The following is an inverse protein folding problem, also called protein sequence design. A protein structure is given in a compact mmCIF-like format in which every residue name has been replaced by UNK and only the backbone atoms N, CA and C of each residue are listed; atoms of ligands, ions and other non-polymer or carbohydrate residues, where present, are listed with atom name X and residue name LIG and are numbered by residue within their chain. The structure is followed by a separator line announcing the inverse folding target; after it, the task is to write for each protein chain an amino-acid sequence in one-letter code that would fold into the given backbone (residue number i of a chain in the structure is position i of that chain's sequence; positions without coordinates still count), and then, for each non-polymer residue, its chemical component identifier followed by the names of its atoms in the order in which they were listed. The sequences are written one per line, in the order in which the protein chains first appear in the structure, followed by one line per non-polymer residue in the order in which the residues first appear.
data_IF_138443114283
#
_entry.id   IF_138443114283
#
_cell.length_a   1.000
_cell.length_b   1.000
_cell.length_c   1.000
_cell.angle_alpha   90.00
_cell.angle_beta   90.00
_cell.angle_gamma   90.00
#
_symmetry.space_group_name_H-M   'P 1'
#
loop_
_entity.id
_entity.type
_entity.pdbx_description
1 polymer ?
#
# COMPACT_ATOMS: atom_id res chain seq x y z
N UNK A 1 12.51 2.16 -21.76
CA UNK A 1 12.17 1.80 -20.52
C UNK A 1 11.35 2.90 -19.83
N UNK A 2 10.30 2.42 -19.54
CA UNK A 2 9.02 3.53 -18.24
C UNK A 2 9.72 4.00 -17.68
N UNK A 3 9.99 5.30 -17.29
CA UNK A 3 10.94 5.80 -15.47
C UNK A 3 10.01 5.64 -14.77
N UNK A 4 8.73 5.46 -14.90
CA UNK A 4 7.07 5.50 -14.15
C UNK A 4 8.10 3.95 -13.29
N UNK A 5 8.15 3.01 -13.78
CA UNK A 5 8.31 1.69 -12.54
C UNK A 5 9.34 1.87 -11.71
N UNK A 6 10.42 2.68 -12.47
CA UNK A 6 11.61 3.08 -11.74
C UNK A 6 11.28 3.90 -10.38
N UNK A 7 10.68 5.36 -10.34
CA UNK A 7 10.76 6.38 -9.86
C UNK A 7 9.34 5.80 -8.35
N UNK A 8 8.52 4.87 -9.14
CA UNK A 8 7.54 3.88 -8.49
C UNK A 8 7.83 3.33 -7.05
N UNK A 9 9.08 2.47 -7.81
CA UNK A 9 10.19 1.82 -6.94
C UNK A 9 10.92 2.41 -5.73
N UNK A 10 11.25 3.61 -6.03
CA UNK A 10 12.03 4.37 -5.29
C UNK A 10 10.78 4.84 -4.19
N UNK A 11 9.57 5.51 -4.60
CA UNK A 11 8.67 6.13 -3.29
C UNK A 11 8.19 4.84 -2.73
N UNK A 12 8.29 3.87 -2.80
CA UNK A 12 7.93 2.74 -2.05
C UNK A 12 8.86 2.02 -1.23
N UNK A 13 10.50 2.36 -1.97
CA UNK A 13 11.36 2.00 -1.17
C UNK A 13 11.30 3.09 -0.17
N UNK A 14 11.51 4.58 -0.40
CA UNK A 14 10.87 5.48 0.87
C UNK A 14 10.16 5.33 1.80
N UNK A 15 8.93 4.52 1.32
CA UNK A 15 7.61 4.47 2.45
C UNK A 15 8.07 3.79 3.57
N UNK A 16 8.87 2.30 2.95
CA UNK A 16 9.90 0.69 3.55
C UNK A 16 10.28 1.58 4.44
N UNK A 17 11.23 2.32 4.66
CA UNK A 17 12.42 2.63 4.96
C UNK A 17 11.54 3.83 6.33
N UNK A 18 10.82 4.65 5.93
CA UNK A 18 10.39 5.63 6.60
C UNK A 18 9.36 5.02 7.61
N UNK A 19 8.48 3.58 7.50
CA UNK A 19 7.77 2.95 8.56
C UNK A 19 9.10 1.80 9.10
N UNK A 20 10.13 1.48 8.49
CA UNK A 20 11.11 0.66 9.25
C UNK A 20 12.25 1.89 10.50
N UNK A 21 12.16 2.82 9.94
CA UNK A 21 12.88 3.94 11.09
C UNK A 21 12.20 4.10 12.13
N UNK A 22 10.45 4.06 12.11
CA UNK A 22 9.59 3.84 12.88
C UNK A 22 9.39 3.17 13.54
N UNK A 23 9.67 1.75 13.57
CA UNK A 23 9.73 0.71 14.21
C UNK A 23 8.07 -0.06 14.00
N UNK A 24 7.43 0.30 13.28
CA UNK A 24 6.11 -0.13 12.77
C UNK A 24 6.35 -0.91 11.87
N UNK A 25 6.02 -2.65 11.66
CA UNK A 25 5.49 -3.89 11.36
C UNK A 25 4.82 -4.00 10.43
N UNK A 26 4.77 -4.73 9.42
CA UNK A 26 3.78 -5.00 7.93
C UNK A 26 2.40 -5.26 9.11
N UNK A 27 2.14 -5.71 9.76
CA UNK A 27 1.35 -6.21 10.46
C UNK A 27 0.51 -5.70 11.00
N UNK A 28 0.68 -4.05 11.61
CA UNK A 28 0.54 -2.65 11.75
C UNK A 28 -0.18 -2.05 10.55
N UNK A 29 -0.01 -1.82 9.36
CA UNK A 29 0.01 -1.42 8.33
C UNK A 29 -1.35 -2.20 7.98
N UNK A 30 -1.29 -3.36 7.86
CA UNK A 30 -2.00 -4.01 7.63
C UNK A 30 -3.80 -4.19 8.44
N UNK A 31 -3.33 -3.80 9.73
CA UNK A 31 -4.26 -3.64 10.63
C UNK A 31 -4.84 -2.21 10.59
N UNK A 32 -4.20 -1.18 10.23
CA UNK A 32 -4.36 0.43 9.90
C UNK A 32 -5.27 0.16 8.09
N UNK A 33 -4.59 -0.72 7.25
CA UNK A 33 -5.30 -0.39 5.58
C UNK A 33 -5.97 -1.71 5.41
N UNK A 34 -6.30 -2.51 6.61
CA UNK A 34 -6.88 -3.73 5.97
C UNK A 34 -6.59 -4.00 4.48
N UNK A 35 -5.58 -3.84 4.24
CA UNK A 35 -5.01 -4.63 2.88
C UNK A 35 -4.13 -5.74 3.53
N UNK A 36 -4.28 -6.75 2.54
CA UNK A 36 -3.56 -7.80 2.75
C UNK A 36 -2.17 -7.93 2.42
N UNK A 37 -1.97 -8.99 3.90
CA UNK A 37 -0.01 -8.47 3.97
C UNK A 37 1.15 -8.57 2.80
N UNK A 38 0.68 -9.84 1.84
CA UNK A 38 1.35 -9.93 0.50
C UNK A 38 1.17 -8.81 -0.35
N UNK A 39 -0.19 -8.25 -0.47
CA UNK A 39 0.31 -6.62 -1.17
C UNK A 39 1.18 -5.68 -0.39
N UNK A 40 1.16 -5.51 0.87
CA UNK A 40 1.53 -4.39 1.10
C UNK A 40 3.43 -4.50 1.21
N UNK A 41 3.78 -6.08 1.04
CA UNK A 41 5.11 -6.58 0.91
C UNK A 41 4.86 -5.98 -0.68
N UNK A 42 4.45 -6.97 -2.05
CA UNK A 42 4.49 -6.32 -2.82
C UNK A 42 4.32 -4.94 -3.43
N UNK A 43 3.76 -3.90 -2.87
CA UNK A 43 3.63 -2.53 -2.74
C UNK A 43 5.27 -1.88 -2.54
N UNK A 44 5.70 -2.29 -0.94
CA UNK A 44 6.80 -2.17 -1.00
C UNK A 44 8.33 -2.72 -1.80
N UNK A 45 8.24 -3.56 -2.85
CA UNK A 45 8.93 -3.85 -3.57
C UNK A 45 8.85 -2.79 -5.12
N UNK A 46 7.62 -3.21 -5.35
CA UNK A 46 7.20 -2.76 -6.78
C UNK A 46 6.22 -1.62 -7.06
N UNK A 47 5.61 -0.85 -5.90
CA UNK A 47 4.57 0.57 -5.30
C UNK A 47 3.21 0.37 -6.66
N UNK A 48 3.01 -1.40 -7.16
CA UNK A 48 1.74 -1.23 -7.98
C UNK A 48 1.32 -0.97 -8.78
N UNK A 49 2.33 0.46 -9.37
CA UNK A 49 2.07 1.18 -9.79
C UNK A 49 1.16 1.14 -11.54
N UNK A 50 1.53 -0.43 -11.89
CA UNK A 50 1.59 -0.69 -13.35
C UNK A 50 0.60 -1.86 -13.16
N UNK A 51 0.61 -2.30 -11.47
CA UNK A 51 -0.32 -3.59 -11.61
C UNK A 51 -2.12 -3.71 -11.90
N UNK A 52 -1.96 -5.04 -12.98
CA UNK A 52 -3.46 -4.77 -13.71
C UNK A 52 -4.75 -4.55 -12.36
N UNK A 53 -4.72 -5.41 -11.07
CA UNK A 53 -5.38 -5.73 -10.58
C UNK A 53 -5.66 -4.32 -9.54
N UNK A 54 -4.59 -2.95 -9.42
CA UNK A 54 -4.58 -2.16 -8.39
C UNK A 54 -4.86 -1.11 -9.43
N UNK A 55 -6.00 0.01 -9.16
CA UNK A 55 -6.57 0.74 -10.14
C UNK A 55 -5.43 1.97 -9.01
N UNK A 56 -5.69 3.49 -9.76
CA UNK A 56 -5.31 4.35 -9.15
C UNK A 56 -5.76 4.67 -7.78
N UNK A 57 -7.26 4.71 -7.91
CA UNK A 57 -7.74 5.02 -6.73
C UNK A 57 -7.71 4.70 -5.79
N UNK A 58 -7.59 3.02 -5.77
CA UNK A 58 -7.65 2.34 -4.74
C UNK A 58 -5.53 2.24 -3.92
N UNK A 59 -4.86 2.49 -4.63
CA UNK A 59 -3.41 3.10 -4.55
C UNK A 59 -3.47 4.10 -3.74
N UNK A 60 -4.19 5.25 -4.01
CA UNK A 60 -4.43 6.63 -3.43
C UNK A 60 -4.84 6.69 -1.80
N UNK A 61 -5.80 5.85 -2.00
CA UNK A 61 -6.62 5.23 -0.97
C UNK A 61 -5.72 4.71 0.34
N UNK A 62 -5.01 3.66 -0.27
CA UNK A 62 -4.00 2.86 0.98
C UNK A 62 -2.78 3.62 1.19
N UNK A 63 -2.20 4.57 -0.01
CA UNK A 63 -1.09 5.24 0.45
C UNK A 63 -1.73 6.34 1.43
N UNK A 64 -2.82 6.87 1.72
CA UNK A 64 -3.16 7.54 2.23
C UNK A 64 -3.45 6.78 3.65
N UNK A 65 -4.14 6.00 3.96
CA UNK A 65 -3.91 5.46 5.15
C UNK A 65 -2.73 4.71 5.87
N UNK A 66 -1.62 4.46 4.85
CA UNK A 66 -0.36 4.62 5.05
C UNK A 66 0.33 5.52 5.58
N UNK A 67 0.12 6.36 5.42
CA UNK A 67 0.87 7.71 5.74
C UNK A 67 -0.06 8.13 7.11
N UNK A 68 -1.02 8.25 7.36
CA UNK A 68 -1.91 8.60 8.13
C UNK A 68 -1.87 7.35 9.51
N UNK A 69 -1.22 6.44 9.16
CA UNK A 69 -0.49 5.62 10.35
C UNK A 69 1.29 5.67 10.92
N UNK A 70 1.62 6.40 9.92
CA UNK A 70 3.17 6.09 9.99
C UNK A 70 2.78 7.81 10.68
N UNK A 71 2.04 8.21 10.99
CA UNK A 71 1.91 10.18 11.21
C UNK A 71 2.95 10.99 10.46
N UNK A 72 2.63 10.79 9.20
CA UNK A 72 3.40 10.96 7.75
C UNK A 72 1.99 12.40 7.21
N UNK A 73 2.75 13.71 6.81
CA UNK A 73 1.49 14.77 6.13
C UNK A 73 1.09 14.09 4.55
N UNK A 74 -0.01 13.80 4.63
CA UNK A 74 -1.00 12.77 3.94
C UNK A 74 -1.31 13.83 2.63
N UNK A 75 -1.24 14.74 2.42
CA UNK A 75 -1.11 15.43 1.07
C UNK A 75 0.21 15.69 0.21
N UNK A 76 1.40 15.39 1.17
CA UNK A 76 3.14 15.60 0.38
C UNK A 76 2.99 14.15 0.02
N UNK A 77 2.83 13.29 0.69
CA UNK A 77 2.73 12.52 0.14
C UNK A 77 1.90 11.33 -0.44
N UNK A 78 0.68 12.17 -0.77
CA UNK A 78 -0.27 11.63 -2.19
C UNK A 78 0.51 12.51 -3.37
N UNK A 79 1.25 13.54 -3.13
CA UNK A 79 1.62 14.34 -4.11
C UNK A 79 3.14 13.81 -4.47
N UNK A 80 3.64 12.91 -3.59
CA UNK A 80 4.80 12.27 -3.79
C UNK A 80 4.42 10.47 -4.66
N UNK A 81 3.64 10.55 -4.63
CA UNK A 81 2.84 9.00 -4.96
C UNK A 81 2.43 9.73 -6.40
N UNK A 82 1.61 10.59 -6.71
CA UNK A 82 1.46 11.35 -8.48
C UNK A 82 2.65 12.21 -9.22
N UNK A 83 3.46 12.13 -8.31
CA UNK A 83 5.29 12.51 -9.33
C UNK A 83 5.77 11.24 -9.70
N UNK A 84 5.20 9.79 -8.83
CA UNK A 84 5.29 8.81 -9.00
C UNK A 84 5.06 8.11 -10.19
N UNK A 85 4.01 7.90 -10.04
CA UNK A 85 3.24 7.50 -11.83
C UNK A 85 3.49 8.73 -12.61
N UNK A 86 4.50 10.12 -12.52
CA UNK A 86 4.45 10.73 -13.59
C UNK A 86 6.02 10.30 -14.09
N UNK A 87 6.46 9.27 -13.67
CA UNK A 87 7.80 9.52 -13.66
C UNK A 87 8.95 10.41 -13.17
N UNK A 88 8.59 11.62 -11.68
CA UNK A 88 9.14 12.96 -11.76
C UNK A 88 9.48 12.78 -9.91
N UNK A 89 9.05 11.45 -9.34
CA UNK A 89 9.81 11.04 -8.11
C UNK A 89 10.83 11.37 -7.46
N UNK A 90 11.89 12.08 -7.02
CA UNK A 90 13.05 12.18 -6.56
C UNK A 90 13.40 12.33 -5.51
N UNK A 91 12.65 11.19 -4.80
CA UNK A 91 12.59 10.96 -3.02
C UNK A 91 12.88 12.02 -2.16
N UNK A 92 11.86 12.93 -2.37
CA UNK A 92 10.96 13.98 -1.56
C UNK A 92 11.26 13.19 -0.02
N UNK A 93 10.22 11.94 0.29
CA UNK A 93 10.05 11.54 1.23
C UNK A 93 11.35 11.00 1.93
N UNK A 94 11.99 10.59 1.85
CA UNK A 94 13.21 9.87 2.20
C UNK A 94 14.02 11.76 2.42
N UNK A 95 14.25 12.45 2.17
CA UNK A 95 14.60 14.14 2.29
C UNK A 95 14.12 14.55 3.89
N UNK A 96 12.73 14.31 3.47
CA UNK A 96 11.60 14.83 4.69
C UNK A 96 11.78 14.12 6.26
N UNK A 97 11.83 12.81 5.56
CA UNK A 97 11.66 12.12 7.25
C UNK A 97 12.50 10.97 6.96
N UNK A 98 13.74 10.81 6.82
CA UNK A 98 15.05 10.36 7.07
C UNK A 98 16.25 11.22 7.25
N UNK A 99 15.93 12.17 6.60
CA UNK A 99 17.32 13.54 7.02
C UNK A 99 18.09 13.15 5.94
N UNK A 100 18.09 12.15 4.57
CA UNK A 100 18.33 12.55 3.78
C UNK A 100 18.99 13.94 2.55
N UNK A 101 18.77 15.01 3.26
CA UNK A 101 19.15 16.06 2.84
C UNK A 101 20.88 16.68 3.26
N UNK A 102 21.68 16.46 2.00
CA UNK A 102 22.70 16.15 2.57
C UNK A 102 23.41 16.53 4.06
N UNK A 103 23.75 16.68 5.38
CA UNK A 103 24.05 16.59 6.56
C UNK A 103 24.01 18.45 6.63
N UNK A 104 22.64 18.42 7.33
CA UNK A 104 22.79 19.62 8.75
C UNK A 104 22.05 19.47 9.52
N UNK A 105 22.77 18.81 10.68
CA UNK A 105 22.80 18.52 12.15
C UNK A 105 21.39 19.82 12.68
N UNK A 106 20.31 18.80 13.90
CA UNK A 106 19.79 19.88 15.19
C UNK A 106 18.61 19.92 14.65
N UNK A 107 17.77 19.43 15.21
CA UNK A 107 17.18 18.50 16.29
C UNK A 107 16.95 17.84 17.20
N UNK A 108 16.41 18.12 18.18
CA UNK A 108 16.44 17.72 19.89
C UNK A 108 15.94 15.89 20.17
N UNK A 109 16.30 15.57 20.84
CA UNK A 109 15.65 14.39 21.26
C UNK A 109 14.67 14.95 22.55
N UNK A 110 13.05 14.05 22.73
CA UNK A 110 12.64 14.68 23.21
C UNK A 110 12.88 14.10 24.93
N UNK A 111 12.93 15.04 25.31
CA UNK A 111 13.51 15.18 26.96
C UNK A 111 12.27 14.04 28.19
N UNK A 112 12.40 12.80 28.02
CA UNK A 112 11.92 11.49 28.49
C UNK A 112 12.77 12.04 29.91
N UNK A 113 11.59 12.59 31.23
CA UNK A 113 12.33 13.24 32.57
C UNK A 113 11.28 11.95 32.87
N UNK A 114 12.00 10.95 33.48
CA UNK A 114 11.52 10.09 34.84
C UNK A 114 12.31 10.02 36.05
N UNK A 115 12.48 11.20 36.51
CA UNK A 115 13.61 11.00 37.75
C UNK A 115 12.42 9.99 38.99
N UNK A 116 13.08 9.14 39.62
CA UNK A 116 13.79 8.55 40.49
C UNK A 116 14.39 7.37 41.36
N UNK A 117 15.23 7.41 41.71
CA UNK A 117 15.55 6.62 43.16
C UNK A 117 15.65 5.37 42.81
N UNK A 118 16.90 4.52 42.92
CA UNK A 118 18.03 3.84 43.90
C UNK A 118 18.73 2.93 43.87
N UNK A 119 19.83 3.11 43.97
CA UNK A 119 20.84 2.29 43.84
C UNK A 119 20.70 1.54 45.16
N UNK A 120 21.07 0.36 45.46
CA UNK A 120 22.53 -0.69 44.80
C UNK A 120 22.36 -2.04 45.45
N UNK A 121 23.68 -2.96 44.80
CA UNK A 121 24.54 -3.43 44.00
C UNK A 121 24.41 -4.68 43.85
N UNK A 122 24.77 -5.79 43.17
CA UNK A 122 26.16 -6.75 43.13
C UNK A 122 25.58 -7.93 44.48
N UNK A 123 25.13 -8.95 43.62
CA UNK A 123 26.83 -10.30 44.08
C UNK A 123 26.41 -11.47 42.94
N UNK A 124 27.15 -12.28 42.37
CA UNK A 124 27.79 -13.59 42.06
C UNK A 124 26.47 -14.94 41.65
N UNK A 125 26.84 -14.94 40.54
CA UNK A 125 27.29 -16.14 39.94
C UNK A 125 27.29 -17.48 40.91
N UNK A 126 26.28 -18.63 40.06
CA UNK A 126 26.93 -19.93 40.21
C UNK A 126 26.01 -20.78 40.23
N UNK A 127 26.28 -21.62 38.91
CA UNK A 127 26.11 -23.25 38.83
C UNK A 127 24.56 -24.15 38.73
N UNK A 128 24.21 -24.55 37.90
CA UNK A 128 23.40 -26.06 37.37
C UNK A 128 22.91 -26.44 38.30
N UNK A 129 21.79 -27.18 37.98
CA UNK A 129 20.79 -28.33 38.14
C UNK A 129 19.85 -28.46 36.52
N UNK A 130 19.82 -29.32 36.04
CA UNK A 130 19.96 -30.90 35.60
C UNK A 130 18.58 -31.50 36.24
N UNK A 131 17.71 -31.97 34.86
CA UNK A 131 16.75 -32.74 34.81
C UNK A 131 15.44 -32.81 35.51
N UNK A 132 13.86 -32.74 35.22
CA UNK A 132 13.59 -34.20 34.35
C UNK A 132 12.43 -34.10 33.40
N UNK A 133 11.99 -34.84 32.48
CA UNK A 133 11.00 -35.58 31.77
C UNK A 133 9.80 -35.11 32.61
N UNK A 134 8.43 -34.86 32.28
CA UNK A 134 7.78 -36.22 32.19
C UNK A 134 6.74 -35.97 30.57
N UNK A 135 6.52 -37.22 30.33
CA UNK A 135 5.56 -38.73 29.53
C UNK A 135 4.63 -37.89 28.76
N UNK A 136 4.71 -38.53 27.07
CA UNK A 136 3.65 -38.74 26.54
C UNK A 136 3.06 -39.93 27.01
N UNK A 137 1.91 -39.82 26.91
CA UNK A 137 0.77 -41.11 26.36
C UNK A 137 -0.30 -40.89 26.59
N UNK A 138 -1.11 -41.04 25.81
CA UNK A 138 -2.58 -42.03 24.90
C UNK A 138 -3.50 -41.92 26.07
N UNK A 139 -4.67 -42.23 25.69
CA UNK A 139 -5.29 -42.63 24.65
C UNK A 139 -7.33 -41.88 24.64
N UNK A 140 -7.62 -42.38 24.00
CA UNK A 140 -9.17 -41.82 23.85
C UNK A 140 -10.23 -42.23 23.95
N UNK A 141 -11.55 -42.09 23.58
CA UNK A 141 -13.12 -42.95 23.11
C UNK A 141 -13.91 -42.27 24.89
N UNK A 142 -15.44 -41.50 23.83
CA UNK A 142 -16.33 -41.89 24.37
C UNK A 142 -17.68 -40.85 23.74
N UNK A 143 -17.80 -40.97 22.02
CA UNK A 143 -19.41 -42.10 21.80
C UNK A 143 -20.28 -41.20 22.21
N UNK A 144 -20.81 -40.51 21.05
CA UNK A 144 -22.26 -41.11 20.01
C UNK A 144 -23.81 -41.11 20.98
N UNK A 145 -24.13 -40.00 20.09
CA UNK A 145 -25.76 -39.58 19.59
C UNK A 145 -26.94 -39.84 20.27
N UNK A 146 -28.15 -39.41 19.85
CA UNK A 146 -28.86 -39.20 18.08
C UNK A 146 -29.47 -37.87 18.15
N UNK A 147 -29.79 -37.60 16.66
CA UNK A 147 -30.93 -37.46 16.60
C UNK A 147 -32.54 -36.90 17.13
N UNK A 148 -33.11 -35.46 17.00
CA UNK A 148 -33.95 -35.21 16.52
C UNK A 148 -34.35 -34.77 15.16
N UNK A 149 -35.04 -34.88 13.89
CA UNK A 149 -35.57 -34.08 12.88
C UNK A 149 -37.19 -34.32 13.16
N UNK A 150 -38.19 -33.98 12.84
CA UNK A 150 -38.96 -33.94 11.75
C UNK A 150 -39.78 -32.72 10.75
N UNK A 151 -39.57 -32.90 9.74
CA UNK A 151 -40.47 -32.52 8.97
C UNK A 151 -40.72 -30.95 8.43
N UNK A 152 -40.78 -30.68 7.41
CA UNK A 152 -41.61 -30.40 6.22
C UNK A 152 -42.71 -30.05 6.00
N UNK A 153 -42.70 -28.84 5.31
CA UNK A 153 -44.68 -28.40 4.74
C UNK A 153 -44.19 -27.59 3.18
N UNK A 154 -44.55 -28.41 2.46
CA UNK A 154 -44.59 -27.56 0.92
C UNK A 154 -45.70 -26.34 1.28
N UNK A 155 -45.10 -25.50 0.17
CA UNK A 155 -46.72 -24.47 0.33
C UNK A 155 -46.00 -23.82 -1.45
N UNK A 156 -46.96 -23.90 -2.16
CA UNK A 156 -46.98 -23.71 -3.46
C UNK A 156 -48.10 -22.53 -3.90
N UNK A 157 -47.99 -22.23 -5.22
CA UNK A 157 -48.87 -21.05 -5.79
C UNK A 157 -48.75 -20.13 -4.73
N UNK A 158 -48.91 -18.11 -5.96
CA UNK A 158 -49.45 -18.50 -6.97
C UNK A 158 -48.77 -16.88 -7.77
N UNK A 159 -49.14 -16.46 -8.83
CA UNK A 159 -49.18 -15.22 -9.61
C UNK A 159 -48.04 -14.37 -9.09
N UNK A 160 -47.30 -13.59 -10.32
CA UNK A 160 -47.68 -14.03 -11.39
C UNK A 160 -46.17 -13.12 -12.40
N UNK A 161 -45.59 -13.44 -13.71
CA UNK A 161 -45.25 -12.42 -14.34
C UNK A 161 -45.77 -11.53 -15.27
N UNK A 162 -45.76 -10.15 -15.21
CA UNK A 162 -46.29 -9.49 -16.36
C UNK A 162 -44.80 -9.56 -17.66
N UNK A 163 -44.44 -10.18 -18.29
CA UNK A 163 -44.39 -10.40 -19.56
C UNK A 163 -44.94 -8.88 -20.54
N UNK A 164 -44.21 -7.96 -21.33
CA UNK A 164 -44.58 -7.41 -22.50
C UNK A 164 -44.23 -6.05 -21.91
N UNK A 165 -43.27 -4.77 -22.96
CA UNK A 165 -42.96 -5.05 -24.18
C UNK A 165 -41.70 -4.32 -24.24
N UNK A 166 -40.81 -4.84 -25.26
CA UNK A 166 -40.21 -4.26 -26.27
C UNK A 166 -41.23 -3.56 -27.68
N UNK A 167 -40.90 -3.03 -28.65
CA UNK A 167 -39.22 -1.80 -28.45
C UNK A 167 -39.35 -0.72 -29.26
N UNK A 168 -38.16 0.27 -28.50
CA UNK A 168 -37.48 1.09 -29.72
C UNK A 168 -36.17 1.61 -29.36
N UNK A 169 -35.13 0.60 -30.32
CA UNK A 169 -34.50 1.74 -31.25
C UNK A 169 -34.45 3.14 -30.99
N UNK A 170 -33.38 3.95 -30.85
CA UNK A 170 -33.02 4.92 -31.01
C UNK A 170 -31.50 4.55 -31.43
N UNK A 171 -30.96 4.77 -32.48
CA UNK A 171 -29.55 4.87 -33.35
C UNK A 171 -29.17 5.34 -32.57
N UNK A 172 -27.36 5.43 -33.10
CA UNK A 172 -26.51 6.28 -32.20
C UNK A 172 -26.31 7.41 -33.15
N UNK A 173 -26.56 8.66 -32.81
CA UNK A 173 -26.40 10.18 -32.92
C UNK A 173 -24.41 10.46 -33.46
N UNK A 174 -24.01 9.59 -34.32
CA UNK A 174 -22.53 10.22 -34.65
C UNK A 174 -22.68 11.48 -35.45
N UNK A 175 -22.70 12.89 -35.02
CA UNK A 175 -22.77 13.74 -35.46
C UNK A 175 -21.03 13.96 -36.38
N UNK A 176 -21.61 14.19 -37.46
CA UNK A 176 -20.44 13.93 -38.88
C UNK A 176 -20.15 15.47 -39.13
N UNK A 177 -18.93 15.84 -38.79
CA UNK A 177 -18.29 16.84 -39.04
C UNK A 177 -17.35 16.73 -38.98
N UNK A 178 -16.70 16.57 -40.69
CA UNK A 178 -15.55 15.89 -41.53
C UNK A 178 -15.23 17.92 -42.08
N UNK A 179 -14.31 17.74 -43.50
CA UNK A 179 -13.21 18.45 -42.84
C UNK A 179 -12.68 19.54 -43.95
N UNK A 180 -12.14 20.28 -43.21
CA UNK A 180 -10.84 21.12 -44.05
C UNK A 180 -9.34 21.51 -43.21
N UNK A 181 -8.42 20.90 -43.31
CA UNK A 181 -7.35 21.23 -44.51
C UNK A 181 -6.82 22.82 -44.12
N UNK A 182 -6.14 22.81 -43.67
CA UNK A 182 -4.53 23.89 -44.12
C UNK A 182 -3.52 23.64 -43.78
N UNK A 183 -2.86 22.54 -45.03
CA UNK A 183 -1.06 23.01 -44.64
C UNK A 183 -0.61 24.19 -44.84
N UNK A 184 0.62 23.93 -43.87
CA UNK A 184 1.70 25.25 -44.84
C UNK A 184 3.14 24.48 -43.33
N UNK A 185 3.77 23.82 -43.65
CA UNK A 185 4.87 23.80 -44.35
C UNK A 185 5.95 25.01 -43.53
N UNK A 186 6.98 24.64 -43.61
CA UNK A 186 8.28 25.68 -44.00
C UNK A 186 8.84 26.24 -42.63
N UNK A 187 10.20 25.82 -41.75
CA UNK A 187 11.07 26.45 -42.25
C UNK A 187 12.01 25.50 -41.34
N UNK A 188 13.02 24.75 -41.92
CA UNK A 188 14.43 24.30 -41.29
C UNK A 188 15.49 25.73 -41.23
N UNK A 189 16.42 25.98 -40.26
CA UNK A 189 17.42 26.35 -39.95
C UNK A 189 18.02 26.22 -39.06
N UNK A 190 18.96 25.25 -38.78
CA UNK A 190 20.76 25.32 -38.92
C UNK A 190 21.00 25.34 -37.45
N UNK A 191 21.94 24.36 -37.37
CA UNK A 191 22.89 24.31 -35.89
C UNK A 191 24.11 24.92 -36.75
N UNK A 192 24.60 26.35 -36.14
CA UNK A 192 26.05 26.65 -36.64
C UNK A 192 26.85 25.74 -34.79
N UNK A 193 27.82 25.40 -35.22
CA UNK A 193 28.23 24.79 -34.56
C UNK A 193 30.07 25.46 -34.50
N UNK A 194 30.88 25.55 -34.01
CA UNK A 194 31.96 26.57 -33.56
C UNK A 194 33.46 26.87 -33.92
N UNK A 195 33.75 28.01 -33.89
CA UNK A 195 35.09 28.33 -34.48
C UNK A 195 36.38 28.75 -33.20
N UNK A 196 37.26 27.41 -33.33
CA UNK A 196 38.22 27.59 -32.86
C UNK A 196 39.04 28.68 -33.22
N UNK A 197 39.56 29.73 -32.78
CA UNK A 197 41.03 30.15 -32.53
C UNK A 197 41.55 30.09 -31.39
#
# INVERSE_FOLDING_TARGET
MSGEAERGTRFARDLRRIRRARGVSLADIHDATKMAYDMIKRFEHDALINHPQFNRVYLRLFVRGYAEHLDMDVEMTLQALELAIKGRYAGSLAKEYLGESGKKTGEEPPKQEKKTSRAKPASSESDQVKEAVPSRRTEPESAETPSEKPAASDGKDDSGPPASETPASETPDPEPTAPETTAAETTAAEPAAPEKT
#
